data_IF_366659175065
#
_entry.id   IF_366659175065
#
_cell.length_a   1.000
_cell.length_b   1.000
_cell.length_c   1.000
_cell.angle_alpha   90.00
_cell.angle_beta   90.00
_cell.angle_gamma   90.00
#
_symmetry.space_group_name_H-M   'P 1'
#
loop_
_entity.id
_entity.type
_entity.pdbx_description
1 polymer ?
#
# COMPACT_ATOMS: atom_id res chain seq x y z
N UNK A 1 6.01 13.47 -27.20
CA UNK A 1 6.86 13.48 -25.72
C UNK A 1 7.39 12.12 -25.14
N UNK A 2 8.31 11.93 -24.72
CA UNK A 2 8.99 10.28 -24.78
C UNK A 2 8.05 9.72 -23.15
N UNK A 3 6.85 9.20 -23.47
CA UNK A 3 5.82 8.60 -21.96
C UNK A 3 7.05 7.15 -21.60
N UNK A 4 8.08 6.98 -22.14
CA UNK A 4 9.02 5.45 -21.30
C UNK A 4 9.95 6.59 -20.48
N UNK A 5 9.93 7.58 -20.60
CA UNK A 5 11.16 8.33 -20.01
C UNK A 5 10.46 8.98 -18.37
N UNK A 6 9.07 8.90 -18.43
CA UNK A 6 8.60 10.00 -17.80
C UNK A 6 7.79 8.72 -16.51
N UNK A 7 7.75 7.17 -16.99
CA UNK A 7 7.12 6.62 -16.37
C UNK A 7 8.79 6.20 -15.23
N UNK A 8 9.43 5.69 -16.21
CA UNK A 8 11.20 5.52 -14.87
C UNK A 8 11.07 6.71 -14.01
N UNK A 9 11.17 7.97 -14.21
CA UNK A 9 11.09 9.01 -13.26
C UNK A 9 10.09 9.19 -12.26
N UNK A 10 8.61 8.76 -12.66
CA UNK A 10 7.26 8.60 -11.73
C UNK A 10 7.86 6.84 -11.09
N UNK A 11 8.12 6.53 -11.69
CA UNK A 11 8.17 5.03 -10.53
C UNK A 11 9.67 4.98 -9.27
N UNK A 12 10.34 6.02 -10.22
CA UNK A 12 11.51 6.56 -8.89
C UNK A 12 10.84 6.79 -7.51
N UNK A 13 9.66 8.16 -7.68
CA UNK A 13 9.25 8.34 -6.78
C UNK A 13 8.03 7.95 -5.96
N UNK A 14 7.92 6.70 -6.82
CA UNK A 14 6.51 4.89 -6.07
C UNK A 14 7.25 4.54 -5.57
N UNK A 15 8.82 4.24 -5.94
CA UNK A 15 9.69 3.58 -4.72
C UNK A 15 9.75 4.25 -3.60
N UNK A 16 10.11 5.42 -3.94
CA UNK A 16 10.48 6.67 -2.46
C UNK A 16 9.49 6.11 -1.50
N UNK A 17 8.27 5.97 -2.11
CA UNK A 17 6.84 5.59 -1.03
C UNK A 17 6.54 4.79 -0.66
N UNK A 18 7.02 3.24 -1.68
CA UNK A 18 7.38 1.99 -1.25
C UNK A 18 8.08 2.05 0.14
N UNK A 19 9.80 2.71 0.00
CA UNK A 19 10.65 2.68 1.36
C UNK A 19 9.81 3.27 2.00
N UNK A 20 9.19 4.61 2.20
CA UNK A 20 8.29 5.72 3.56
C UNK A 20 7.20 4.37 3.90
N UNK A 21 6.57 3.79 3.72
CA UNK A 21 5.76 2.55 3.74
C UNK A 21 6.51 1.42 4.49
N UNK A 22 7.34 0.69 4.13
CA UNK A 22 8.22 0.12 4.87
C UNK A 22 9.07 0.26 5.90
N UNK A 23 9.37 1.80 5.91
CA UNK A 23 9.86 2.31 7.39
C UNK A 23 8.96 2.16 8.62
N UNK A 24 7.62 2.82 7.37
CA UNK A 24 6.50 2.65 8.53
C UNK A 24 5.84 1.35 8.84
N UNK A 25 6.05 0.20 8.33
CA UNK A 25 5.55 -0.83 8.93
C UNK A 25 6.66 -1.70 10.09
N UNK A 26 8.21 -1.04 9.87
CA UNK A 26 9.36 -1.52 10.94
C UNK A 26 8.94 -0.73 11.85
N UNK A 27 8.39 0.82 12.17
CA UNK A 27 8.27 0.97 13.11
C UNK A 27 6.92 0.51 13.80
N UNK A 28 6.13 0.33 13.32
CA UNK A 28 4.58 -0.25 13.43
C UNK A 28 5.09 -1.91 14.50
N UNK A 29 5.90 -2.35 13.26
CA UNK A 29 6.19 -3.91 14.54
C UNK A 29 6.84 -3.90 15.75
N UNK A 30 8.04 -2.34 15.95
CA UNK A 30 8.36 -2.31 17.25
C UNK A 30 7.28 -1.53 18.06
N UNK A 31 6.27 -1.11 17.81
CA UNK A 31 5.10 -0.54 18.68
C UNK A 31 3.96 -1.93 18.47
N UNK A 32 4.00 -2.79 17.96
CA UNK A 32 3.06 -3.98 18.08
C UNK A 32 2.13 -3.76 18.11
N UNK A 33 1.90 -2.76 16.79
CA UNK A 33 0.56 -2.62 16.02
C UNK A 33 0.35 -3.29 15.24
N UNK A 34 -1.04 -2.73 14.65
CA UNK A 34 -1.93 -4.55 13.84
C UNK A 34 -1.02 -3.59 12.75
N UNK A 35 -1.01 -2.48 12.28
CA UNK A 35 -0.83 -1.91 11.03
C UNK A 35 0.91 -2.80 9.61
N UNK A 36 1.09 -3.60 10.77
CA UNK A 36 2.63 -3.89 10.04
C UNK A 36 2.07 -4.51 8.48
N UNK A 37 1.65 -5.65 8.95
CA UNK A 37 0.92 -6.49 7.83
C UNK A 37 0.31 -5.59 6.50
N UNK A 38 -0.88 -4.82 6.56
CA UNK A 38 -1.57 -3.53 5.84
C UNK A 38 -0.10 -2.95 5.20
N UNK A 39 1.14 -2.35 5.86
CA UNK A 39 2.22 -1.62 5.43
C UNK A 39 3.17 -2.37 4.77
N UNK A 40 3.37 -3.17 5.00
CA UNK A 40 4.12 -4.28 4.66
C UNK A 40 3.91 -4.74 3.23
N UNK A 41 2.51 -5.00 3.03
CA UNK A 41 1.47 -5.69 1.99
C UNK A 41 1.99 -4.54 0.74
N UNK A 42 1.26 -3.67 1.47
CA UNK A 42 1.04 -2.57 0.56
C UNK A 42 2.51 -1.69 -0.40
N UNK A 43 3.64 -2.14 0.55
CA UNK A 43 4.95 -1.57 0.57
C UNK A 43 5.54 -2.11 -0.86
N UNK A 44 5.22 -3.66 -0.52
CA UNK A 44 5.82 -4.91 -1.20
C UNK A 44 5.07 -4.43 -2.53
N UNK A 45 3.46 -4.46 -2.84
CA UNK A 45 3.03 -4.02 -3.87
C UNK A 45 3.17 -3.06 -4.60
N UNK A 46 3.53 -1.82 -4.04
CA UNK A 46 3.98 -0.51 -4.62
C UNK A 46 5.25 -0.72 -4.98
N UNK A 47 6.53 -0.84 -4.70
CA UNK A 47 7.68 -1.53 -4.95
C UNK A 47 7.75 -2.25 -6.22
N UNK A 48 6.91 -3.53 -6.18
CA UNK A 48 6.68 -4.26 -7.06
C UNK A 48 6.63 -3.74 -8.54
N UNK A 49 5.83 -2.88 -8.75
CA UNK A 49 4.83 -1.90 -9.03
C UNK A 49 6.22 -0.84 -10.34
N UNK A 50 7.06 -0.34 -8.98
CA UNK A 50 7.92 1.35 -9.23
C UNK A 50 9.13 0.26 -9.70
N UNK A 51 9.63 -0.73 -9.22
CA UNK A 51 10.77 -1.31 -9.66
C UNK A 51 11.07 -1.87 -11.25
N UNK A 52 9.32 -2.26 -11.62
CA UNK A 52 9.45 -2.84 -13.41
C UNK A 52 9.69 -1.65 -14.32
N UNK A 53 9.25 -0.51 -14.28
CA UNK A 53 9.36 0.09 -15.34
C UNK A 53 10.73 0.74 -15.21
N UNK A 54 11.52 0.84 -13.74
CA UNK A 54 12.78 1.21 -13.79
C UNK A 54 13.94 0.75 -14.30
N UNK A 55 13.67 -0.65 -14.48
CA UNK A 55 14.92 -2.01 -14.58
C UNK A 55 14.75 -1.86 -16.26
N UNK A 56 13.02 -1.85 -16.97
CA UNK A 56 12.88 -1.83 -18.25
C UNK A 56 13.48 -0.77 -19.31
N UNK A 57 12.90 0.29 -18.81
CA UNK A 57 13.10 2.07 -19.20
C UNK A 57 14.25 2.83 -18.54
N UNK A 58 15.27 2.67 -20.08
CA UNK A 58 16.96 3.37 -19.63
C UNK A 58 17.24 4.44 -19.51
N UNK A 59 17.92 5.03 -18.97
CA UNK A 59 17.86 6.87 -18.30
C UNK A 59 18.39 7.43 -19.49
N UNK A 60 17.31 8.72 -19.50
CA UNK A 60 17.67 9.43 -20.50
C UNK A 60 18.59 10.63 -20.27
N UNK A 61 18.81 11.48 -20.49
CA UNK A 61 20.05 12.18 -20.72
C UNK A 61 19.53 14.20 -20.50
N UNK A 62 18.07 13.82 -21.24
CA UNK A 62 17.48 15.38 -21.25
C UNK A 62 15.85 15.23 -21.10
N UNK A 63 15.48 15.87 -20.22
CA UNK A 63 14.35 16.11 -19.76
C UNK A 63 13.69 17.10 -20.21
N UNK A 64 12.17 17.27 -21.06
CA UNK A 64 12.02 18.44 -21.10
C UNK A 64 10.56 19.14 -20.40
N UNK A 65 10.84 20.75 -20.21
CA UNK A 65 9.85 21.10 -19.71
C UNK A 65 8.67 20.42 -19.28
N UNK A 66 7.99 20.14 -20.54
CA UNK A 66 6.49 19.66 -20.79
C UNK A 66 6.81 18.02 -20.00
N UNK A 67 7.86 16.85 -20.20
CA UNK A 67 7.75 16.17 -19.47
C UNK A 67 7.96 16.11 -17.75
N UNK A 68 9.09 16.73 -17.26
CA UNK A 68 9.04 17.30 -15.81
C UNK A 68 7.82 17.26 -15.06
N UNK A 69 7.23 17.96 -15.75
CA UNK A 69 5.81 18.66 -15.12
C UNK A 69 5.07 17.52 -15.23
N UNK A 70 4.79 16.77 -16.11
CA UNK A 70 3.63 15.50 -16.03
C UNK A 70 4.85 14.10 -15.28
N UNK A 71 5.54 14.58 -15.06
CA UNK A 71 6.40 13.45 -13.73
C UNK A 71 6.00 14.15 -12.68
N UNK A 72 5.70 15.18 -12.17
CA UNK A 72 5.34 15.86 -11.04
C UNK A 72 3.85 15.67 -10.95
N UNK A 73 3.20 16.36 -11.72
CA UNK A 73 2.03 15.73 -11.63
C UNK A 73 1.64 14.04 -11.29
N UNK A 74 2.17 13.38 -12.06
CA UNK A 74 1.80 11.63 -12.01
C UNK A 74 2.67 11.26 -11.00
N UNK A 75 3.70 11.94 -10.26
CA UNK A 75 4.03 11.54 -8.56
C UNK A 75 3.24 11.89 -8.01
N UNK A 76 2.32 12.57 -7.86
CA UNK A 76 1.94 13.51 -6.91
C UNK A 76 0.17 12.33 -6.81
N UNK A 77 -0.54 12.25 -8.15
CA UNK A 77 -1.30 11.55 -8.12
C UNK A 77 -0.79 10.24 -7.65
N UNK A 78 -0.43 9.43 -7.84
CA UNK A 78 0.09 7.92 -7.80
C UNK A 78 0.53 8.45 -6.38
N UNK A 79 0.94 9.10 -5.78
CA UNK A 79 1.11 9.09 -3.96
C UNK A 79 0.07 8.98 -3.67
N UNK A 80 -0.92 9.64 -3.66
CA UNK A 80 -2.36 9.70 -3.27
C UNK A 80 -2.89 8.67 -3.33
N UNK A 81 -2.46 7.66 -4.53
CA UNK A 81 -3.24 5.96 -4.80
C UNK A 81 -2.41 5.18 -3.87
N UNK A 82 -1.18 4.88 -3.78
CA UNK A 82 -0.25 4.41 -3.14
C UNK A 82 -0.71 4.46 -1.48
N UNK A 83 -0.49 5.68 -1.27
CA UNK A 83 -0.83 6.22 0.27
C UNK A 83 -2.23 5.93 0.72
N UNK A 84 -3.20 5.41 -0.41
CA UNK A 84 -4.52 4.77 0.40
C UNK A 84 -4.49 3.28 0.24
N UNK A 85 -4.03 2.46 -0.45
CA UNK A 85 -3.58 1.04 -0.26
C UNK A 85 -3.40 0.27 1.19
N UNK A 86 -2.69 1.08 2.25
CA UNK A 86 -2.70 0.71 3.30
C UNK A 86 -3.84 0.47 4.57
N UNK A 87 -4.94 1.70 3.71
CA UNK A 87 -6.36 1.85 4.25
C UNK A 87 -7.43 0.69 3.57
N UNK A 88 -6.87 0.20 2.42
CA UNK A 88 -7.77 -0.28 1.59
C UNK A 88 -7.72 -1.57 1.86
N UNK A 89 -5.99 -2.09 2.26
CA UNK A 89 -5.84 -3.56 2.45
C UNK A 89 -6.19 -3.60 3.94
N UNK A 90 -5.93 -2.98 4.83
CA UNK A 90 -6.95 -3.34 6.41
C UNK A 90 -7.92 -3.38 6.58
N UNK A 91 -9.30 -2.76 5.75
CA UNK A 91 -10.54 -2.64 5.27
C UNK A 91 -10.31 -4.68 4.84
N UNK A 92 -9.88 -5.24 3.34
CA UNK A 92 -9.75 -6.20 3.03
C UNK A 92 -9.53 -7.27 4.23
N UNK A 93 -8.52 -7.17 4.68
CA UNK A 93 -7.89 -8.52 5.72
C UNK A 93 -8.08 -8.37 7.22
N UNK A 94 -9.02 -6.99 7.50
CA UNK A 94 -9.40 -7.50 8.99
C UNK A 94 -10.90 -7.32 8.74
N UNK A 95 -11.98 -7.56 7.54
CA UNK A 95 -13.36 -8.00 7.95
C UNK A 95 -14.03 -9.05 8.17
N UNK A 96 -13.36 -10.04 7.90
CA UNK A 96 -13.64 -11.39 8.13
C UNK A 96 -13.47 -11.72 9.67
N UNK A 97 -12.26 -10.87 10.52
CA UNK A 97 -11.90 -11.29 11.82
C UNK A 97 -13.36 -10.10 12.56
N UNK A 98 -13.68 -8.98 11.37
CA UNK A 98 -14.34 -8.28 12.52
C UNK A 98 -16.10 -9.05 12.29
N UNK A 99 -16.24 -9.53 11.32
CA UNK A 99 -17.51 -10.32 11.07
C UNK A 99 -17.28 -11.57 11.63
N UNK A 100 -16.54 -12.01 12.13
CA UNK A 100 -16.82 -13.40 12.87
C UNK A 100 -16.86 -12.99 14.63
N UNK A 101 -16.13 -11.76 14.97
CA UNK A 101 -16.57 -11.21 16.15
C UNK A 101 -17.60 -10.48 16.76
N UNK A 102 -18.56 -10.29 15.35
CA UNK A 102 -20.10 -9.51 15.55
C UNK A 102 -20.82 -10.72 15.38
N UNK A 103 -20.40 -11.62 14.28
CA UNK A 103 -21.59 -12.55 13.93
C UNK A 103 -22.44 -13.30 15.48
N UNK A 104 -23.70 -13.10 15.70
CA UNK A 104 -24.27 -13.26 16.98
C UNK A 104 -24.43 -15.14 17.07
N UNK A 105 -23.83 -15.70 15.91
CA UNK A 105 -23.52 -17.32 16.19
C UNK A 105 -22.06 -17.94 17.40
N UNK A 106 -21.53 -16.51 17.93
CA UNK A 106 -21.12 -16.78 18.79
C UNK A 106 -21.39 -16.65 20.34
N UNK A 107 -22.61 -15.25 20.20
CA UNK A 107 -23.25 -14.97 21.33
C UNK A 107 -24.77 -16.23 21.57
N UNK A 108 -24.61 -17.05 20.75
CA UNK A 108 -25.95 -17.81 20.84
C UNK A 108 -25.21 -18.96 21.22
N UNK A 109 -23.84 -19.28 21.00
CA UNK A 109 -23.17 -20.55 21.52
C UNK A 109 -22.40 -20.51 22.84
N UNK A 110 -22.71 -19.00 23.26
CA UNK A 110 -22.59 -18.93 24.78
C UNK A 110 -23.86 -18.73 25.81
N UNK A 111 -25.30 -18.45 24.79
CA UNK A 111 -26.09 -18.69 25.59
C UNK A 111 -26.87 -19.92 25.88
N UNK A 112 -26.13 -20.56 24.50
CA UNK A 112 -26.85 -21.98 25.13
C UNK A 112 -25.91 -22.91 26.01
N UNK A 113 -25.06 -22.42 26.29
CA UNK A 113 -24.35 -22.85 27.66
C UNK A 113 -24.36 -22.98 28.66
N UNK A 114 -25.54 -21.58 28.94
CA UNK A 114 -25.57 -21.19 30.16
C UNK A 114 -27.20 -21.82 31.10
N UNK A 115 -27.48 -23.40 30.87
CA UNK A 115 -28.38 -23.60 30.77
C UNK A 115 -28.30 -24.98 31.59
N UNK A 116 -27.05 -25.36 32.21
CA UNK A 116 -26.64 -26.76 32.69
C UNK A 116 -25.53 -26.15 33.69
N UNK A 117 -26.30 -26.19 35.12
CA UNK A 117 -25.70 -26.24 36.59
C UNK A 117 -25.55 -24.76 36.82
#
# INVERSE_FOLDING_TARGET
>A
MRFHIVLRYVALALLLNALFLGISAAISYFNGDKAMMPLLYSGLVTALFAIFPLIFVPPASNITNKEGLLIVVLSWLLSCLVGALPVLSTDILFLPDYLEAVTPIQLMRLSAGTHRF
#
